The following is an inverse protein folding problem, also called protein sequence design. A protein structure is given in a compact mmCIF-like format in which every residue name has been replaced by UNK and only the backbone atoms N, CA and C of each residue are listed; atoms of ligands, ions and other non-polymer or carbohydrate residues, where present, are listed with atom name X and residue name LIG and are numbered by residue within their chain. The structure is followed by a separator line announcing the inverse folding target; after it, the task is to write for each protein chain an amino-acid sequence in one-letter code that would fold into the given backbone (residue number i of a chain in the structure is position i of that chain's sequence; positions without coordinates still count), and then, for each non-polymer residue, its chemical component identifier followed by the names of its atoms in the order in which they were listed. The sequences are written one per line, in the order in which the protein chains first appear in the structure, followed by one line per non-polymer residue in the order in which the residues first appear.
data_IF_089625831452
#
_entry.id   IF_089625831452
#
_cell.length_a   1.000
_cell.length_b   1.000
_cell.length_c   1.000
_cell.angle_alpha   90.00
_cell.angle_beta   90.00
_cell.angle_gamma   90.00
#
_symmetry.space_group_name_H-M   'P 1'
#
loop_
_entity.id
_entity.type
_entity.pdbx_description
1 polymer ?
#
# COMPACT_ATOMS: atom_id res chain seq x y z
N UNK A 1 16.03 22.91 12.11
CA UNK A 1 17.43 21.98 11.40
C UNK A 1 16.61 21.05 10.55
N UNK A 2 16.68 20.52 9.29
CA UNK A 2 15.60 20.02 8.49
C UNK A 2 15.92 20.40 6.95
N UNK A 3 15.70 21.68 6.92
CA UNK A 3 15.45 22.69 5.14
C UNK A 3 16.04 21.38 3.99
N UNK A 4 18.09 21.61 4.56
CA UNK A 4 18.92 20.45 3.71
C UNK A 4 17.75 19.42 3.02
N UNK A 5 17.31 18.34 4.22
CA UNK A 5 17.04 17.21 3.90
C UNK A 5 15.62 17.54 3.15
N UNK A 6 14.81 18.22 3.14
CA UNK A 6 13.47 18.35 2.81
C UNK A 6 13.58 18.87 1.13
N UNK A 7 14.77 19.52 0.98
CA UNK A 7 15.03 20.04 -0.49
C UNK A 7 15.86 18.80 -1.20
N UNK A 8 16.29 17.65 -0.17
CA UNK A 8 16.80 16.64 -0.82
C UNK A 8 16.41 15.27 -0.85
N UNK A 9 15.17 15.65 -0.53
CA UNK A 9 13.45 14.62 -0.41
C UNK A 9 13.18 15.02 -2.35
N UNK A 10 12.64 16.37 -2.25
CA UNK A 10 12.07 17.33 -3.29
C UNK A 10 12.68 16.72 -4.33
N UNK A 11 14.26 16.92 -4.60
CA UNK A 11 15.09 17.05 -5.99
C UNK A 11 14.89 15.45 -6.34
N UNK A 12 14.88 14.64 -5.41
CA UNK A 12 14.82 12.95 -5.49
C UNK A 12 12.92 12.65 -6.19
N UNK A 13 11.88 13.13 -5.47
CA UNK A 13 10.96 13.30 -5.86
C UNK A 13 10.54 13.74 -7.38
N UNK A 14 11.01 14.71 -7.53
CA UNK A 14 10.38 15.01 -8.79
C UNK A 14 11.44 14.25 -10.30
N UNK A 15 12.79 13.70 -9.84
CA UNK A 15 13.22 13.20 -10.22
C UNK A 15 12.66 11.45 -10.58
N UNK A 16 11.85 11.32 -9.46
CA UNK A 16 11.33 9.89 -10.00
C UNK A 16 9.99 10.43 -10.83
N UNK A 17 9.30 10.94 -10.35
CA UNK A 17 8.68 11.70 -11.23
C UNK A 17 8.49 11.91 -13.13
N UNK A 18 9.23 12.56 -13.12
CA UNK A 18 9.73 12.81 -14.72
C UNK A 18 10.69 11.33 -14.74
N UNK A 19 10.47 10.30 -14.61
CA UNK A 19 11.15 9.15 -15.18
C UNK A 19 9.86 8.19 -14.95
N UNK A 20 8.89 8.00 -14.02
CA UNK A 20 7.75 7.91 -14.37
C UNK A 20 6.84 7.97 -15.60
N UNK A 21 6.94 9.28 -15.88
CA UNK A 21 6.12 9.93 -16.96
C UNK A 21 6.85 9.46 -18.45
N UNK A 22 8.29 9.56 -17.88
CA UNK A 22 9.37 9.07 -19.65
C UNK A 22 8.94 7.41 -19.35
N UNK A 23 9.00 6.93 -18.59
CA UNK A 23 9.12 5.50 -18.60
C UNK A 23 7.56 4.58 -18.90
N UNK A 24 6.71 5.31 -18.60
CA UNK A 24 4.92 4.96 -18.28
C UNK A 24 5.01 3.45 -17.15
N UNK A 25 5.68 3.31 -16.44
CA UNK A 25 5.75 2.26 -15.58
C UNK A 25 5.82 2.45 -14.21
N UNK A 26 5.46 1.81 -13.08
CA UNK A 26 5.75 2.19 -11.84
C UNK A 26 7.00 1.98 -11.20
N UNK A 27 7.83 3.26 -10.94
CA UNK A 27 8.89 2.79 -10.61
C UNK A 27 9.50 2.61 -9.22
N UNK A 28 8.51 2.69 -8.18
CA UNK A 28 8.75 2.35 -6.72
C UNK A 28 7.78 1.05 -6.47
N UNK A 29 7.93 0.40 -5.81
CA UNK A 29 6.76 -0.46 -5.29
C UNK A 29 5.89 -0.16 -4.62
N UNK A 30 4.20 -0.70 -4.61
CA UNK A 30 3.55 -0.39 -4.02
C UNK A 30 3.62 -0.91 -2.78
N UNK A 31 3.57 0.20 -1.51
CA UNK A 31 3.40 -1.00 -0.12
C UNK A 31 2.26 -0.89 0.26
N UNK A 32 0.98 -0.67 -0.14
CA UNK A 32 -0.47 -0.97 0.46
C UNK A 32 -0.06 -2.44 0.80
N UNK A 33 -1.30 -2.63 1.66
CA UNK A 33 -0.98 -3.82 2.60
C UNK A 33 0.45 -4.24 3.02
N UNK A 34 1.54 -3.98 3.54
CA UNK A 34 2.68 -4.02 3.87
C UNK A 34 2.69 -3.00 5.10
N UNK A 35 3.06 -1.46 4.79
CA UNK A 35 2.86 -0.48 5.71
C UNK A 35 1.63 -0.44 5.92
N UNK A 36 0.75 -0.01 5.21
CA UNK A 36 -1.14 0.35 5.60
C UNK A 36 -1.87 -0.68 5.46
N UNK A 37 -3.04 -0.66 6.01
CA UNK A 37 -4.44 -1.55 5.42
C UNK A 37 -5.61 -0.31 5.72
N UNK A 38 -6.70 -0.61 5.43
CA UNK A 38 -7.84 -0.09 5.41
C UNK A 38 -8.77 -0.93 5.97
N UNK A 39 -9.35 -1.03 7.44
CA UNK A 39 -10.60 -1.78 8.05
C UNK A 39 -11.98 -0.65 7.96
N UNK A 40 -12.94 -1.28 7.25
CA UNK A 40 -13.92 -0.63 6.84
C UNK A 40 -15.07 -0.89 8.12
N UNK A 41 -15.83 0.07 8.74
CA UNK A 41 -17.07 -0.41 9.47
C UNK A 41 -17.79 -1.87 9.31
N UNK A 42 -17.96 -2.20 7.95
CA UNK A 42 -18.31 -3.92 8.03
C UNK A 42 -17.40 -4.57 8.32
N UNK A 43 -16.36 -4.53 8.76
CA UNK A 43 -14.87 -4.97 9.03
C UNK A 43 -14.28 -5.92 7.89
N UNK A 44 -14.23 -5.58 6.72
CA UNK A 44 -13.76 -5.83 5.92
C UNK A 44 -12.06 -5.04 5.56
N UNK A 45 -10.74 -5.56 5.33
CA UNK A 45 -9.44 -5.20 4.82
C UNK A 45 -9.68 -4.92 3.31
N UNK A 46 -8.90 -3.64 4.23
CA UNK A 46 -8.11 -3.79 2.25
C UNK A 46 -7.00 -3.51 2.25
N UNK A 47 -6.11 -3.32 1.24
CA UNK A 47 -4.77 -2.83 1.32
C UNK A 47 -4.58 -1.09 1.06
N UNK A 48 -5.51 -0.63 0.64
CA UNK A 48 -5.23 1.07 0.26
C UNK A 48 -6.53 1.18 0.09
N UNK A 49 -7.64 2.43 0.14
CA UNK A 49 -8.20 3.02 0.23
C UNK A 49 -8.84 3.08 -0.99
N UNK A 50 -8.08 2.81 -2.46
CA UNK A 50 -8.34 2.97 -3.50
C UNK A 50 -8.82 1.50 -4.27
N UNK A 51 -8.33 0.70 -3.58
CA UNK A 51 -8.29 -0.26 -4.15
C UNK A 51 -9.54 -1.34 -3.75
N UNK A 52 -11.03 -1.72 -4.93
CA UNK A 52 -11.71 -2.25 -4.58
C UNK A 52 -11.59 -3.71 -4.14
N UNK A 53 -10.47 -4.42 -4.42
CA UNK A 53 -10.44 -5.77 -4.03
C UNK A 53 -9.83 -6.04 -2.27
N UNK A 54 -10.87 -6.81 -1.71
CA UNK A 54 -10.94 -7.29 0.30
C UNK A 54 -9.50 -8.15 0.34
N UNK A 55 -8.99 -7.95 0.91
CA UNK A 55 -8.48 -9.28 1.29
C UNK A 55 -8.50 -9.91 2.17
N UNK A 56 -9.76 -9.69 2.77
CA UNK A 56 -10.93 -10.27 4.17
C UNK A 56 -11.61 -9.76 5.04
N UNK A 57 -12.41 -9.99 5.75
CA UNK A 57 -13.80 -9.78 6.47
C UNK A 57 -12.54 -10.52 8.09
N UNK A 58 -12.75 -9.29 8.79
CA UNK A 58 -12.17 -9.89 10.26
C UNK A 58 -13.31 -10.84 11.29
N UNK A 59 -13.88 -10.75 10.52
CA UNK A 59 -15.10 -11.69 11.34
C UNK A 59 -14.91 -13.29 11.30
N UNK A 60 -14.27 -13.40 10.07
CA UNK A 60 -13.97 -14.66 9.60
C UNK A 60 -12.72 -15.19 10.06
N UNK A 61 -11.55 -14.59 10.10
CA UNK A 61 -10.45 -14.86 10.81
C UNK A 61 -10.41 -14.53 12.62
N UNK A 62 -10.98 -14.31 13.01
CA UNK A 62 -11.15 -14.00 14.80
C UNK A 62 -10.26 -12.89 15.17
N UNK A 63 -10.65 -12.16 14.15
CA UNK A 63 -9.81 -11.09 14.17
C UNK A 63 -8.31 -10.77 14.30
N UNK A 64 -7.88 -11.57 13.87
CA UNK A 64 -6.88 -11.38 13.45
C UNK A 64 -5.86 -11.03 12.28
N UNK A 65 -5.81 -9.72 11.96
CA UNK A 65 -5.17 -9.38 10.70
C UNK A 65 -3.90 -10.26 10.33
N UNK A 66 -3.04 -10.67 11.08
CA UNK A 66 -2.08 -11.33 10.07
C UNK A 66 -2.18 -12.87 9.67
N UNK A 67 -3.48 -13.16 10.26
CA UNK A 67 -4.39 -14.38 9.22
C UNK A 67 -4.50 -13.79 8.27
N UNK A 68 -5.31 -13.01 8.22
CA UNK A 68 -5.27 -12.05 6.53
C UNK A 68 -4.84 -11.83 5.81
N UNK A 69 -3.80 -11.19 6.47
CA UNK A 69 -2.79 -11.25 5.30
C UNK A 69 -1.67 -12.09 4.64
N UNK A 70 -2.02 -13.18 5.60
CA UNK A 70 -0.94 -14.35 5.24
C UNK A 70 -2.31 -15.11 4.08
N UNK A 71 -3.29 -15.00 4.03
CA UNK A 71 -4.46 -15.64 3.39
C UNK A 71 -3.64 -15.81 2.29
N UNK A 72 -4.03 -16.80 1.39
CA UNK A 72 -3.43 -16.79 -0.21
C UNK A 72 -4.47 -15.96 -1.16
N UNK A 73 -5.60 -15.25 -0.72
CA UNK A 73 -6.19 -14.21 -1.29
C UNK A 73 -5.56 -12.70 -0.70
N UNK A 74 -5.24 -12.74 0.47
CA UNK A 74 -4.20 -11.45 0.71
C UNK A 74 -2.70 -11.52 -0.44
N UNK A 75 -2.09 -12.80 -0.42
CA UNK A 75 -1.36 -12.85 -1.34
C UNK A 75 -1.03 -12.99 -2.61
N UNK A 76 -2.69 -13.29 -3.47
CA UNK A 76 -2.43 -12.64 -4.64
C UNK A 76 -2.77 -11.20 -4.92
N UNK A 77 -2.99 -10.15 -4.10
CA UNK A 77 -3.58 -8.79 -3.76
C UNK A 77 -2.65 -8.36 -4.24
N UNK A 78 -1.45 -8.40 -2.85
CA UNK A 78 -0.44 -8.00 -2.47
C UNK A 78 0.96 -8.36 -3.35
N UNK A 79 1.01 -9.07 -3.77
CA UNK A 79 1.78 -9.82 -5.53
C UNK A 79 2.58 -8.69 -6.37
#
# INVERSE_FOLDING_TARGET
RGARIKAAQDILQRNLIHRTLLEQKRLIPCYAGRLNIVLTENGDVYPCEILTESLGNVKDYDYDIKKILRSDNAKKILA
#
